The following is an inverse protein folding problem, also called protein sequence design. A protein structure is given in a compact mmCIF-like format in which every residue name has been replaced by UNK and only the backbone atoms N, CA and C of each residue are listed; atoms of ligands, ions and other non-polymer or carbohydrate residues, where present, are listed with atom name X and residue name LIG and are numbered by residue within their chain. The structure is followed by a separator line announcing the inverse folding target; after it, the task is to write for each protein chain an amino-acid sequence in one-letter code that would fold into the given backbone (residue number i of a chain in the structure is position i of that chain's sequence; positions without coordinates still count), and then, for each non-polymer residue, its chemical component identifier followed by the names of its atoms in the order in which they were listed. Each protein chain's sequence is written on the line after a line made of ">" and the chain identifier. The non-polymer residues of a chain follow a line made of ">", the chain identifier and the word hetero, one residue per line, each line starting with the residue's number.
data_IF_478723538454
#
_entry.id   IF_478723538454
#
_cell.length_a   1.000
_cell.length_b   1.000
_cell.length_c   1.000
_cell.angle_alpha   90.00
_cell.angle_beta   90.00
_cell.angle_gamma   90.00
#
_symmetry.space_group_name_H-M   'P 1'
#
loop_
_entity.id
_entity.type
_entity.pdbx_description
1 polymer ?
#
# COMPACT_ATOMS: atom_id res chain seq x y z
N UNK A 1 -61.10 27.14 36.42
CA UNK A 1 -60.85 28.19 35.58
C UNK A 1 -59.65 27.42 35.36
N UNK A 2 -59.50 27.85 33.71
CA UNK A 2 -57.63 27.70 33.45
C UNK A 2 -57.31 29.08 34.11
N UNK A 3 -56.18 29.57 34.00
CA UNK A 3 -55.10 30.27 32.85
C UNK A 3 -54.12 28.83 32.88
N UNK A 4 -53.71 28.38 31.29
CA UNK A 4 -53.52 29.62 30.05
C UNK A 4 -51.72 30.28 30.98
N UNK A 5 -51.00 30.57 30.43
CA UNK A 5 -50.38 29.82 28.83
C UNK A 5 -48.84 30.90 28.69
N UNK A 6 -47.38 30.10 28.13
CA UNK A 6 -46.32 30.48 27.87
C UNK A 6 -45.54 29.58 27.08
N UNK A 7 -45.57 29.27 25.87
CA UNK A 7 -45.00 29.08 24.94
C UNK A 7 -44.18 30.19 24.33
N UNK A 8 -42.61 30.28 25.22
CA UNK A 8 -41.92 30.85 24.30
C UNK A 8 -41.32 30.32 23.12
N UNK A 9 -41.58 31.26 21.83
CA UNK A 9 -41.18 30.98 20.82
C UNK A 9 -39.60 31.72 20.47
N UNK A 10 -38.95 30.85 20.09
CA UNK A 10 -37.63 31.23 19.66
C UNK A 10 -37.43 31.24 18.30
N UNK A 11 -37.50 32.22 17.55
CA UNK A 11 -37.29 33.20 16.28
C UNK A 11 -36.33 31.57 15.92
N UNK A 12 -36.58 31.31 14.63
CA UNK A 12 -35.85 30.83 13.48
C UNK A 12 -35.13 31.91 12.67
N UNK A 13 -33.53 31.45 12.84
CA UNK A 13 -32.31 32.71 11.92
C UNK A 13 -32.31 31.53 10.59
N UNK A 14 -32.77 31.65 9.36
CA UNK A 14 -32.57 31.28 8.39
C UNK A 14 -30.95 31.86 8.01
N UNK A 15 -29.73 31.37 7.55
CA UNK A 15 -29.27 32.34 6.99
C UNK A 15 -28.83 31.65 5.63
N UNK A 16 -28.58 32.01 4.71
CA UNK A 16 -28.11 32.18 3.39
C UNK A 16 -26.94 30.99 3.01
N UNK A 17 -27.05 30.03 2.55
CA UNK A 17 -26.17 29.37 2.00
C UNK A 17 -25.09 30.15 0.95
N UNK A 18 -23.59 30.67 1.35
CA UNK A 18 -22.70 30.84 0.72
C UNK A 18 -21.31 31.27 1.74
N UNK A 19 -20.20 31.01 1.50
CA UNK A 19 -19.03 31.30 1.96
C UNK A 19 -18.05 30.42 2.42
N UNK A 20 -17.95 29.01 1.78
CA UNK A 20 -16.97 28.25 2.03
C UNK A 20 -16.25 27.73 0.45
N UNK A 21 -15.62 28.68 0.02
CA UNK A 21 -14.19 28.75 -0.91
C UNK A 21 -13.63 29.67 -0.81
N UNK A 22 -12.09 29.30 -0.47
CA UNK A 22 -10.79 29.53 -0.28
C UNK A 22 -10.26 29.37 0.81
N UNK A 23 -9.58 28.19 0.64
CA UNK A 23 -8.46 27.53 1.34
C UNK A 23 -6.95 27.20 0.02
N UNK A 24 -7.15 27.56 -1.22
CA UNK A 24 -6.04 27.01 -1.73
C UNK A 24 -5.73 28.46 -2.92
N UNK A 25 -4.97 29.81 -2.22
CA UNK A 25 -4.55 30.41 -3.12
C UNK A 25 -3.90 30.02 -4.37
N UNK A 26 -3.73 31.42 -4.89
CA UNK A 26 -3.02 30.96 -6.62
C UNK A 26 -1.98 30.10 -6.73
N UNK A 27 -2.33 29.14 -8.22
CA UNK A 27 -1.31 28.24 -8.66
C UNK A 27 -0.24 29.07 -9.20
N UNK A 28 1.07 29.14 -9.34
CA UNK A 28 1.83 29.63 -10.10
C UNK A 28 1.61 28.67 -11.66
N UNK A 29 1.29 29.88 -12.92
CA UNK A 29 1.68 28.97 -14.04
C UNK A 29 3.21 29.25 -14.19
N UNK A 30 3.94 28.18 -14.48
CA UNK A 30 5.13 28.14 -15.37
C UNK A 30 5.33 28.32 -16.84
N UNK A 31 5.84 29.55 -17.43
CA UNK A 31 5.47 29.60 -18.85
C UNK A 31 6.49 28.67 -19.84
N UNK A 32 6.11 27.92 -20.87
CA UNK A 32 6.53 27.01 -21.71
C UNK A 32 6.61 27.72 -23.07
N UNK A 33 8.00 28.53 -23.16
CA UNK A 33 8.47 28.93 -23.94
C UNK A 33 8.32 27.86 -25.73
N UNK A 34 7.41 28.34 -26.50
CA UNK A 34 7.08 27.97 -27.70
C UNK A 34 8.66 28.78 -28.60
N UNK A 35 10.02 28.28 -28.77
CA UNK A 35 10.78 28.47 -29.94
C UNK A 35 10.30 27.60 -31.33
N UNK A 36 9.85 28.80 -32.18
CA UNK A 36 9.96 28.05 -33.79
C UNK A 36 11.67 28.06 -34.32
N UNK A 37 11.48 26.87 -35.18
CA UNK A 37 12.54 26.81 -36.34
C UNK A 37 11.71 27.05 -37.76
N UNK A 38 12.43 28.54 -38.38
CA UNK A 38 12.09 28.37 -39.60
C UNK A 38 12.58 27.68 -40.88
N UNK A 39 11.77 28.37 -41.73
CA UNK A 39 12.07 27.11 -43.28
C UNK A 39 13.15 27.10 -43.97
N UNK A 40 13.60 25.90 -44.39
CA UNK A 40 14.57 26.26 -45.46
C UNK A 40 13.74 24.68 -46.56
N UNK A 41 13.91 26.06 -47.84
CA UNK A 41 13.55 24.74 -49.15
C UNK A 41 14.81 23.49 -49.57
N UNK A 42 14.14 22.66 -49.86
CA UNK A 42 14.67 21.88 -50.76
C UNK A 42 13.98 20.96 -51.70
N UNK A 43 14.12 20.90 -53.11
CA UNK A 43 13.74 20.13 -54.07
C UNK A 43 14.10 18.96 -54.08
N UNK A 44 13.26 17.47 -54.03
CA UNK A 44 13.37 16.52 -55.01
C UNK A 44 12.80 15.65 -55.18
N UNK A 45 11.99 15.14 -56.46
CA UNK A 45 12.04 14.06 -57.06
C UNK A 45 11.21 12.34 -56.73
N UNK A 46 9.79 12.39 -56.18
CA UNK A 46 9.38 11.00 -56.01
C UNK A 46 9.97 9.79 -57.55
N UNK A 47 10.46 9.07 -57.03
CA UNK A 47 10.23 8.11 -58.02
C UNK A 47 9.52 6.71 -57.65
N UNK A 48 8.72 6.73 -58.57
CA UNK A 48 7.94 5.28 -59.11
C UNK A 48 8.76 3.98 -58.45
N UNK A 49 8.30 3.32 -58.28
CA UNK A 49 8.13 2.08 -58.06
C UNK A 49 7.11 0.96 -58.08
N UNK A 50 7.56 0.28 -59.26
CA UNK A 50 6.28 -1.12 -59.64
C UNK A 50 6.73 -2.21 -59.40
N UNK A 51 5.74 -3.18 -59.02
CA UNK A 51 5.88 -4.25 -58.81
C UNK A 51 4.44 -5.33 -58.85
N UNK A 52 3.96 -6.56 -59.48
CA UNK A 52 3.94 -6.64 -60.28
C UNK A 52 2.53 -7.33 -60.53
N UNK A 53 1.77 -7.69 -61.68
CA UNK A 53 0.75 -8.57 -61.87
C UNK A 53 1.20 -10.00 -62.18
N UNK A 54 -0.02 -10.82 -61.46
CA UNK A 54 0.31 -12.34 -61.91
C UNK A 54 -1.24 -12.06 -62.08
N UNK A 55 -1.10 -13.48 -62.94
CA UNK A 55 -2.01 -13.87 -63.87
C UNK A 55 -2.93 -14.98 -63.06
N UNK A 56 -4.33 -15.26 -63.17
CA UNK A 56 -5.27 -16.40 -62.69
C UNK A 56 -4.88 -17.78 -63.13
N UNK A 57 -5.09 -18.95 -61.97
CA UNK A 57 -5.30 -20.13 -62.77
C UNK A 57 -6.16 -20.99 -61.71
N UNK A 58 -6.66 -21.25 -61.87
CA UNK A 58 -7.94 -22.58 -62.13
C UNK A 58 -8.10 -23.27 -60.57
N UNK A 59 -9.92 -23.21 -59.89
CA UNK A 59 -10.36 -23.98 -59.35
C UNK A 59 -9.75 -24.97 -59.39
N UNK A 60 -9.45 -25.97 -57.74
CA UNK A 60 -10.64 -26.89 -57.57
C UNK A 60 -10.83 -27.05 -56.09
N UNK A 61 -12.22 -27.34 -56.42
CA UNK A 61 -12.88 -27.70 -54.97
C UNK A 61 -12.51 -28.58 -53.66
N UNK A 62 -12.35 -28.16 -52.59
CA UNK A 62 -12.33 -29.28 -51.79
C UNK A 62 -13.29 -28.37 -50.39
N UNK A 63 -13.99 -29.13 -49.83
CA UNK A 63 -14.97 -29.29 -48.97
C UNK A 63 -14.72 -28.39 -47.99
N UNK A 64 -15.49 -28.00 -47.69
CA UNK A 64 -15.15 -27.02 -45.98
C UNK A 64 -15.14 -27.25 -44.82
N UNK A 65 -14.96 -28.74 -44.61
CA UNK A 65 -14.68 -29.41 -43.34
C UNK A 65 -13.22 -29.72 -42.94
N UNK A 66 -12.19 -29.79 -43.84
CA UNK A 66 -10.84 -30.49 -43.88
C UNK A 66 -10.05 -28.97 -42.84
N UNK A 67 -10.32 -27.81 -43.04
CA UNK A 67 -9.92 -26.38 -42.51
C UNK A 67 -9.54 -26.13 -40.93
N UNK A 68 -10.68 -26.79 -40.07
CA UNK A 68 -11.35 -26.55 -38.93
C UNK A 68 -10.69 -27.34 -37.81
N UNK A 69 -9.83 -28.49 -38.23
CA UNK A 69 -8.88 -29.55 -37.57
C UNK A 69 -7.09 -29.33 -37.18
N UNK A 70 -6.56 -28.14 -38.59
CA UNK A 70 -5.35 -27.94 -37.96
C UNK A 70 -5.07 -26.50 -37.09
N UNK A 71 -5.95 -25.53 -36.95
CA UNK A 71 -6.01 -25.04 -36.06
C UNK A 71 -5.70 -25.73 -34.52
N UNK A 72 -6.98 -26.88 -34.05
CA UNK A 72 -6.71 -27.03 -32.57
C UNK A 72 -5.91 -28.35 -32.58
N UNK A 73 -4.89 -28.29 -33.19
CA UNK A 73 -3.48 -28.99 -33.26
C UNK A 73 -2.42 -28.15 -32.70
N UNK A 74 -2.21 -27.06 -33.42
CA UNK A 74 -1.33 -25.80 -33.14
C UNK A 74 -1.48 -25.31 -31.84
N UNK A 75 -2.67 -25.60 -31.09
CA UNK A 75 -2.52 -25.33 -29.61
C UNK A 75 -2.10 -26.31 -29.08
N UNK A 76 -1.48 -27.51 -29.09
CA UNK A 76 -1.06 -28.29 -28.61
C UNK A 76 0.32 -28.06 -28.54
N UNK A 77 1.09 -27.02 -28.38
CA UNK A 77 2.14 -26.73 -27.39
C UNK A 77 2.38 -26.01 -26.35
N UNK A 78 1.60 -26.71 -25.56
CA UNK A 78 1.19 -26.68 -24.40
C UNK A 78 2.16 -26.62 -23.15
N UNK A 79 3.40 -25.64 -23.25
CA UNK A 79 4.11 -24.86 -22.28
C UNK A 79 4.51 -23.54 -22.16
N UNK A 80 3.03 -22.93 -22.35
CA UNK A 80 3.77 -21.58 -22.35
C UNK A 80 2.94 -21.36 -21.20
N UNK A 81 4.52 -21.40 -20.17
CA UNK A 81 4.96 -20.32 -19.02
C UNK A 81 3.99 -19.66 -17.83
N UNK A 82 3.94 -20.13 -17.23
CA UNK A 82 3.16 -19.85 -15.81
C UNK A 82 3.45 -18.68 -15.61
N UNK A 83 3.67 -17.89 -15.99
CA UNK A 83 4.51 -16.32 -15.54
C UNK A 83 3.38 -15.47 -15.80
N UNK A 84 3.20 -14.64 -14.04
CA UNK A 84 1.94 -13.86 -13.89
C UNK A 84 2.31 -12.36 -13.67
N UNK A 85 2.54 -11.39 -14.75
CA UNK A 85 2.70 -10.05 -14.41
C UNK A 85 2.09 -9.64 -13.86
N UNK A 86 3.06 -8.64 -12.46
CA UNK A 86 1.73 -7.97 -11.08
C UNK A 86 1.26 -6.43 -11.79
N UNK A 87 0.05 -6.39 -12.17
CA UNK A 87 -0.73 -5.25 -12.81
C UNK A 87 0.19 -4.17 -11.81
N UNK A 88 0.58 -3.72 -11.19
CA UNK A 88 1.43 -2.42 -10.66
C UNK A 88 3.03 -2.36 -10.65
N UNK A 89 3.67 -3.41 -10.36
CA UNK A 89 5.47 -3.41 -10.65
C UNK A 89 5.71 -3.68 -11.65
N UNK A 90 4.67 -4.58 -12.92
CA UNK A 90 5.45 -4.83 -13.90
C UNK A 90 6.28 -6.56 -13.84
N UNK A 91 6.33 -6.85 -13.09
CA UNK A 91 7.24 -8.02 -12.63
C UNK A 91 6.58 -9.03 -12.93
N UNK A 92 7.12 -9.99 -13.57
CA UNK A 92 7.24 -11.31 -14.43
C UNK A 92 7.19 -12.47 -13.27
N UNK A 93 6.36 -13.00 -12.25
CA UNK A 93 6.28 -13.89 -11.28
C UNK A 93 6.12 -15.32 -12.08
N UNK A 94 7.10 -16.24 -11.75
CA UNK A 94 7.41 -17.49 -12.24
C UNK A 94 6.67 -18.52 -11.03
N UNK A 95 5.45 -19.02 -11.83
CA UNK A 95 5.05 -20.92 -10.75
C UNK A 95 6.27 -21.53 -10.36
N UNK A 96 6.05 -22.51 -9.36
CA UNK A 96 5.18 -22.27 -8.42
C UNK A 96 4.97 -20.98 -6.93
N UNK A 97 3.71 -20.26 -7.01
CA UNK A 97 3.87 -19.44 -6.11
C UNK A 97 3.44 -19.72 -4.96
N UNK A 98 3.94 -19.01 -3.78
CA UNK A 98 3.29 -19.46 -2.62
C UNK A 98 1.85 -19.30 -2.70
N UNK A 99 0.88 -20.54 -2.08
CA UNK A 99 -0.18 -20.31 -1.33
C UNK A 99 -1.04 -19.05 -1.09
N UNK A 100 -0.71 -17.87 -0.01
CA UNK A 100 -1.26 -16.65 -0.31
C UNK A 100 -1.90 -15.68 -1.59
N UNK A 101 -0.21 -15.67 -2.24
CA UNK A 101 -0.25 -15.32 -3.52
C UNK A 101 -0.84 -15.81 -4.60
N UNK A 102 -0.92 -17.33 -4.75
CA UNK A 102 -1.46 -18.09 -5.66
C UNK A 102 -3.57 -17.54 -5.73
N UNK A 103 -3.74 -17.25 -3.95
CA UNK A 103 -5.33 -17.10 -3.70
C UNK A 103 -5.66 -15.70 -4.48
N UNK A 104 -4.90 -14.98 -3.85
CA UNK A 104 -4.65 -13.29 -4.28
C UNK A 104 -4.66 -13.31 -6.04
N UNK A 105 -4.23 -13.55 -6.41
CA UNK A 105 -4.26 -13.89 -7.82
C UNK A 105 -5.62 -13.99 -8.17
N UNK A 106 -6.15 -15.84 -7.80
CA UNK A 106 -6.76 -16.28 -8.22
C UNK A 106 -8.23 -15.46 -7.92
N UNK A 107 -8.35 -14.84 -6.58
CA UNK A 107 -9.53 -13.63 -6.27
C UNK A 107 -9.94 -12.27 -7.59
N UNK A 108 -8.35 -11.78 -7.92
CA UNK A 108 -8.37 -10.55 -8.72
C UNK A 108 -8.77 -11.35 -10.44
N UNK A 109 -8.22 -12.12 -10.42
CA UNK A 109 -8.85 -12.63 -11.94
C UNK A 109 -10.15 -12.96 -12.05
N UNK A 110 -10.56 -13.75 -11.35
CA UNK A 110 -11.99 -14.08 -10.72
C UNK A 110 -13.18 -12.74 -11.13
N UNK A 111 -12.76 -11.71 -9.86
CA UNK A 111 -13.07 -10.35 -10.13
C UNK A 111 -13.48 -9.53 -11.65
N UNK A 112 -11.97 -9.52 -12.13
CA UNK A 112 -12.22 -8.97 -13.35
C UNK A 112 -12.45 -9.91 -14.41
N UNK A 113 -13.05 -10.85 -14.24
CA UNK A 113 -13.97 -12.02 -14.87
C UNK A 113 -15.36 -11.61 -14.79
N UNK A 114 -16.03 -11.38 -13.86
CA UNK A 114 -17.37 -11.14 -13.66
C UNK A 114 -17.61 -9.93 -13.73
N UNK A 115 -16.54 -8.59 -13.81
CA UNK A 115 -16.84 -7.53 -14.75
C UNK A 115 -16.78 -7.15 -15.46
N UNK A 116 -15.95 -7.98 -16.84
CA UNK A 116 -15.98 -8.38 -18.10
C UNK A 116 -16.95 -8.93 -18.62
N UNK A 117 -18.06 -9.74 -17.98
CA UNK A 117 -19.30 -10.69 -18.42
C UNK A 117 -20.23 -9.62 -17.93
N UNK A 118 -19.92 -8.94 -16.49
CA UNK A 118 -21.15 -7.99 -16.24
C UNK A 118 -21.27 -6.82 -18.01
N UNK A 119 -20.20 -6.00 -18.22
CA UNK A 119 -20.06 -5.43 -19.28
C UNK A 119 -20.51 -5.62 -20.45
N UNK A 120 -19.99 -6.93 -20.59
CA UNK A 120 -20.32 -7.72 -21.85
C UNK A 120 -22.07 -7.54 -22.19
N UNK A 121 -22.98 -8.23 -20.80
CA UNK A 121 -24.56 -8.09 -20.38
C UNK A 121 -24.78 -6.90 -20.64
N UNK A 122 -24.45 -5.99 -20.01
CA UNK A 122 -24.54 -4.45 -20.09
C UNK A 122 -24.82 -4.04 -21.67
N UNK A 123 -23.70 -4.52 -22.52
CA UNK A 123 -23.29 -3.93 -24.01
C UNK A 123 -24.62 -4.83 -24.75
N UNK A 124 -24.79 -6.00 -24.63
CA UNK A 124 -25.77 -7.17 -25.07
C UNK A 124 -27.82 -6.24 -25.05
N UNK A 125 -28.00 -5.67 -23.73
CA UNK A 125 -28.76 -5.11 -23.49
C UNK A 125 -28.62 -3.94 -24.69
N UNK A 126 -28.21 -3.51 -23.94
CA UNK A 126 -27.75 -1.69 -24.64
C UNK A 126 -28.21 -2.33 -26.08
N UNK A 127 -27.25 -2.79 -27.04
CA UNK A 127 -27.55 -3.62 -28.45
C UNK A 127 -29.30 -3.72 -28.81
N UNK A 128 -29.22 -4.90 -27.82
CA UNK A 128 -30.79 -5.19 -28.25
C UNK A 128 -31.92 -3.89 -27.95
N UNK A 129 -31.73 -3.13 -27.14
CA UNK A 129 -32.62 -1.63 -27.20
C UNK A 129 -32.59 -0.93 -28.59
N UNK A 130 -30.95 -0.59 -29.03
CA UNK A 130 -31.06 0.44 -30.10
C UNK A 130 -31.25 -0.29 -31.19
N UNK A 131 -31.30 -1.83 -31.58
CA UNK A 131 -31.79 -2.49 -32.95
C UNK A 131 -33.32 -2.22 -32.33
N UNK A 132 -33.76 -2.40 -31.78
CA UNK A 132 -35.42 -1.86 -31.18
C UNK A 132 -35.93 -0.36 -31.96
N UNK A 133 -35.13 0.42 -31.45
CA UNK A 133 -35.36 1.78 -31.93
C UNK A 133 -34.71 2.16 -33.27
N UNK A 134 -34.03 0.99 -34.17
CA UNK A 134 -34.07 1.13 -35.78
C UNK A 134 -32.89 2.13 -35.61
N UNK A 135 -31.70 1.77 -34.92
CA UNK A 135 -29.98 2.63 -35.31
C UNK A 135 -29.83 1.51 -36.29
N UNK A 136 -29.19 1.93 -36.83
CA UNK A 136 -28.20 1.37 -38.22
C UNK A 136 -26.77 1.66 -37.43
N UNK A 137 -26.40 2.13 -36.94
CA UNK A 137 -25.07 1.62 -36.17
C UNK A 137 -25.13 1.44 -34.76
N UNK A 138 -24.62 0.40 -34.11
CA UNK A 138 -24.51 0.38 -32.81
C UNK A 138 -22.47 0.71 -32.31
N UNK A 139 -22.28 1.03 -31.48
CA UNK A 139 -20.55 1.31 -31.20
C UNK A 139 -20.23 -0.08 -30.63
N UNK A 140 -19.26 -0.65 -30.76
CA UNK A 140 -18.49 -1.45 -30.68
C UNK A 140 -18.06 -1.36 -29.13
N UNK A 141 -18.16 -3.01 -28.44
CA UNK A 141 -17.92 -2.52 -27.10
C UNK A 141 -16.34 -2.86 -27.26
N UNK A 142 -15.76 -2.03 -25.94
CA UNK A 142 -14.38 -1.45 -25.67
C UNK A 142 -14.61 -1.83 -24.21
N UNK A 143 -14.03 -3.47 -24.04
CA UNK A 143 -13.90 -4.20 -22.57
C UNK A 143 -12.74 -3.18 -21.48
N UNK A 144 -13.24 -2.55 -20.49
CA UNK A 144 -12.15 -2.02 -19.80
C UNK A 144 -11.86 -2.73 -18.57
N UNK A 145 -10.21 -2.71 -18.35
CA UNK A 145 -10.18 -3.53 -17.49
C UNK A 145 -10.49 -2.99 -16.06
N UNK A 146 -11.17 -3.01 -15.29
CA UNK A 146 -11.15 -2.51 -14.35
C UNK A 146 -10.85 -3.12 -12.86
N UNK A 147 -9.64 -3.69 -12.89
CA UNK A 147 -9.18 -3.88 -11.81
C UNK A 147 -8.90 -2.39 -10.62
N UNK A 148 -9.65 -2.74 -9.39
CA UNK A 148 -9.23 -2.10 -8.50
C UNK A 148 -7.96 -1.34 -8.48
N UNK A 149 -7.56 -0.02 -8.03
CA UNK A 149 -6.09 0.39 -7.61
C UNK A 149 -5.63 -0.43 -5.97
N UNK A 150 -6.87 -0.81 -5.59
CA UNK A 150 -5.92 -1.05 -4.21
C UNK A 150 -5.86 -2.70 -4.16
N UNK A 151 -7.15 -3.51 -5.34
CA UNK A 151 -6.46 -5.15 -5.79
C UNK A 151 -5.13 -5.14 -6.22
N UNK A 152 -4.83 -4.11 -7.17
CA UNK A 152 -3.56 -3.91 -7.88
C UNK A 152 -2.25 -3.77 -6.55
N UNK A 153 -2.38 -3.17 -5.93
CA UNK A 153 -1.27 -2.76 -4.70
C UNK A 153 -1.63 -3.86 -3.74
N UNK A 154 -2.53 -4.76 -3.48
CA UNK A 154 -2.74 -6.09 -2.23
C UNK A 154 -1.76 -6.57 -3.09
N UNK A 155 -1.87 -7.70 -4.61
CA UNK A 155 -1.25 -8.60 -4.88
C UNK A 155 0.22 -7.97 -5.54
N UNK A 156 0.66 -6.36 -5.50
CA UNK A 156 1.66 -5.94 -5.23
C UNK A 156 2.26 -6.36 -4.22
N UNK A 157 1.76 -5.91 -3.28
CA UNK A 157 2.22 -6.13 -1.47
C UNK A 157 2.76 -7.29 -1.30
N UNK A 158 1.73 -8.53 -1.68
CA UNK A 158 1.50 -9.58 -1.03
C UNK A 158 2.60 -10.82 -2.05
N UNK A 159 3.01 -10.10 -3.41
CA UNK A 159 4.55 -10.92 -3.78
C UNK A 159 5.72 -10.23 -3.51
N UNK A 160 5.74 -9.54 -3.36
CA UNK A 160 6.96 -8.79 -2.49
C UNK A 160 7.40 -9.18 -1.43
N UNK A 161 6.36 -9.61 -0.70
CA UNK A 161 6.26 -9.78 0.91
C UNK A 161 6.95 -11.82 0.74
N UNK A 162 6.06 -12.44 -0.12
CA UNK A 162 6.10 -13.80 -0.36
C UNK A 162 7.58 -14.02 -1.02
N UNK A 163 7.73 -13.59 -2.09
CA UNK A 163 9.07 -13.93 -3.26
C UNK A 163 10.41 -13.08 -2.51
N UNK A 164 10.09 -11.60 -2.06
CA UNK A 164 11.52 -11.07 -1.35
C UNK A 164 11.30 -11.23 -0.15
N UNK A 165 10.48 -10.99 0.76
CA UNK A 165 11.14 -10.57 2.17
C UNK A 165 11.04 -11.93 3.21
N UNK A 166 10.26 -12.83 2.55
CA UNK A 166 10.05 -14.01 3.83
C UNK A 166 10.79 -14.91 3.52
N UNK A 167 11.71 -15.11 1.95
CA UNK A 167 12.59 -15.88 2.08
C UNK A 167 14.11 -15.26 2.63
N UNK A 168 14.34 -13.66 2.34
CA UNK A 168 15.26 -13.00 3.58
C UNK A 168 15.27 -13.33 4.75
N UNK A 169 14.06 -13.65 5.50
CA UNK A 169 13.54 -13.11 6.97
C UNK A 169 14.53 -14.72 7.47
N UNK A 170 14.20 -15.60 6.32
CA UNK A 170 14.16 -17.20 6.60
C UNK A 170 15.93 -17.34 6.61
N UNK A 171 16.42 -16.76 5.84
CA UNK A 171 18.03 -16.71 5.50
C UNK A 171 19.09 -15.98 6.77
N UNK A 172 18.28 -14.81 7.15
CA UNK A 172 18.87 -13.60 8.27
C UNK A 172 18.63 -15.06 9.66
N UNK A 173 17.10 -15.37 9.46
CA UNK A 173 17.22 -16.53 11.22
C UNK A 173 16.65 -15.33 11.60
N UNK A 174 15.38 -14.97 11.31
CA UNK A 174 14.38 -13.81 12.23
C UNK A 174 13.08 -15.40 12.21
N UNK A 175 12.42 -15.16 13.72
CA UNK A 175 11.37 -15.91 14.03
C UNK A 175 10.09 -15.81 12.97
N UNK A 176 10.11 -17.06 12.61
CA UNK A 176 8.49 -17.45 11.57
C UNK A 176 7.46 -17.00 12.55
N UNK A 177 7.39 -17.53 13.46
CA UNK A 177 5.93 -17.02 14.91
C UNK A 177 6.79 -16.51 15.63
N UNK A 178 5.97 -15.53 16.20
CA UNK A 178 6.06 -15.06 17.08
C UNK A 178 5.03 -15.11 18.49
N UNK A 179 5.61 -15.69 19.47
CA UNK A 179 4.35 -15.67 20.85
C UNK A 179 4.28 -14.54 21.69
N UNK A 180 3.48 -13.45 21.30
CA UNK A 180 3.03 -12.51 21.95
C UNK A 180 2.32 -12.14 23.18
N UNK A 181 1.93 -13.54 23.51
CA UNK A 181 1.33 -13.54 24.87
C UNK A 181 2.62 -13.56 26.04
N UNK A 182 3.99 -13.80 25.69
CA UNK A 182 5.21 -14.21 26.14
C UNK A 182 5.80 -12.83 26.60
N UNK A 183 5.79 -12.16 25.38
CA UNK A 183 6.15 -10.68 25.45
C UNK A 183 6.03 -9.99 26.90
N UNK A 184 4.58 -10.02 27.44
CA UNK A 184 4.70 -9.33 28.71
C UNK A 184 5.95 -9.88 29.95
N UNK A 185 5.91 -11.46 29.97
CA UNK A 185 6.52 -12.04 30.36
C UNK A 185 8.40 -11.64 30.22
N UNK A 186 8.24 -11.45 29.19
CA UNK A 186 9.83 -10.70 28.68
C UNK A 186 9.95 -9.18 28.93
N UNK A 187 8.80 -8.46 29.04
CA UNK A 187 9.94 -7.58 29.20
C UNK A 187 9.64 -6.95 30.65
N UNK A 188 8.64 -8.05 31.76
CA UNK A 188 8.80 -7.76 32.99
C UNK A 188 10.31 -8.47 33.32
N UNK A 189 11.00 -9.12 32.47
CA UNK A 189 12.78 -9.28 32.90
C UNK A 189 13.65 -8.28 32.78
N UNK A 190 13.24 -7.62 31.93
CA UNK A 190 14.33 -6.52 31.87
C UNK A 190 13.60 -5.06 32.55
N UNK A 191 12.46 -4.83 32.80
CA UNK A 191 11.97 -3.88 33.69
C UNK A 191 12.53 -2.92 34.65
N UNK A 192 13.60 -3.47 35.52
CA UNK A 192 14.26 -2.20 36.28
C UNK A 192 15.60 -1.62 35.45
N UNK A 193 15.95 -1.94 34.06
CA UNK A 193 16.97 -1.39 33.02
C UNK A 193 16.19 -0.30 32.20
N UNK A 194 14.73 -0.84 32.54
CA UNK A 194 13.86 0.48 31.93
C UNK A 194 13.40 1.78 32.60
N UNK A 195 13.63 1.16 34.15
CA UNK A 195 13.13 2.31 34.75
C UNK A 195 14.68 2.85 35.31
N UNK A 196 15.83 2.16 34.69
CA UNK A 196 17.04 3.04 34.91
C UNK A 196 16.69 4.26 33.49
N UNK A 197 16.61 3.70 32.41
CA UNK A 197 17.03 4.52 31.21
C UNK A 197 15.71 6.39 31.77
N UNK A 198 14.13 5.61 32.40
CA UNK A 198 13.65 6.88 32.64
C UNK A 198 14.03 7.57 33.68
N UNK A 199 15.04 6.76 34.71
CA UNK A 199 15.43 7.70 35.78
C UNK A 199 16.48 8.57 35.18
N UNK A 200 17.02 8.10 33.84
CA UNK A 200 18.52 8.82 33.34
C UNK A 200 19.66 8.63 33.63
N UNK A 201 19.16 6.89 34.45
CA UNK A 201 20.73 6.45 34.78
C UNK A 201 21.62 5.62 33.99
N UNK A 202 20.53 5.50 32.44
CA UNK A 202 21.26 4.47 31.07
C UNK A 202 20.85 5.72 30.36
N UNK A 203 21.54 6.12 29.45
CA UNK A 203 21.50 6.59 27.90
C UNK A 203 20.91 5.83 27.09
N UNK A 204 20.12 6.84 26.47
CA UNK A 204 19.14 5.58 25.59
C UNK A 204 19.11 6.87 24.19
N UNK A 205 19.54 5.92 23.16
CA UNK A 205 19.51 6.88 21.92
C UNK A 205 17.92 7.46 20.95
N UNK A 206 17.19 6.56 21.78
CA UNK A 206 16.03 6.97 21.16
C UNK A 206 15.23 8.50 22.41
N UNK A 207 15.77 8.16 23.87
CA UNK A 207 15.46 9.46 24.64
C UNK A 207 16.25 11.25 24.13
N UNK A 208 17.21 10.56 23.34
CA UNK A 208 18.26 11.52 23.24
C UNK A 208 17.79 12.17 21.41
N UNK A 209 17.30 11.53 21.04
CA UNK A 209 16.72 11.52 19.76
C UNK A 209 15.20 12.39 19.89
N UNK A 210 14.14 12.11 20.87
CA UNK A 210 13.39 12.55 20.86
C UNK A 210 13.24 13.80 21.33
N UNK A 211 14.35 14.17 22.66
CA UNK A 211 14.63 15.69 22.80
C UNK A 211 15.15 16.29 22.05
N UNK A 212 16.04 15.92 20.97
CA UNK A 212 16.78 16.52 20.18
C UNK A 212 15.54 16.68 18.89
N UNK A 213 14.49 16.48 18.84
CA UNK A 213 13.54 16.96 17.64
C UNK A 213 12.76 17.75 18.39
N UNK A 214 12.12 17.78 19.93
CA UNK A 214 11.49 19.05 20.60
C UNK A 214 12.39 19.63 20.28
N UNK A 215 14.07 20.26 20.45
CA UNK A 215 14.06 21.29 20.65
C UNK A 215 14.86 21.61 18.76
N UNK A 216 15.02 21.06 18.23
CA UNK A 216 14.99 21.72 17.08
C UNK A 216 13.64 22.34 16.49
N UNK A 217 12.37 21.59 16.15
CA UNK A 217 10.76 21.84 15.46
C UNK A 217 10.02 22.37 16.63
N UNK A 218 10.47 22.36 17.63
CA UNK A 218 9.76 22.97 18.74
C UNK A 218 8.94 22.09 18.99
N UNK A 219 7.72 22.34 20.59
CA UNK A 219 7.00 21.32 21.31
C UNK A 219 5.78 21.07 20.56
N UNK A 220 5.36 22.16 19.62
CA UNK A 220 3.82 21.77 19.08
C UNK A 220 4.11 21.35 17.93
N UNK A 221 5.05 21.81 16.69
CA UNK A 221 5.35 21.33 15.69
C UNK A 221 6.01 19.74 15.80
N UNK A 222 6.39 18.98 16.75
CA UNK A 222 6.66 17.94 17.07
C UNK A 222 5.43 16.63 17.34
N UNK A 223 4.24 17.08 17.41
CA UNK A 223 3.34 17.08 17.99
C UNK A 223 2.03 16.95 16.65
N UNK A 224 2.69 17.43 15.02
CA UNK A 224 2.30 17.62 14.04
C UNK A 224 1.74 16.05 13.31
N UNK A 225 0.33 15.90 12.58
CA UNK A 225 0.54 14.68 12.04
C UNK A 225 1.78 14.19 11.44
N UNK A 226 2.48 14.88 10.76
CA UNK A 226 3.62 14.70 9.75
C UNK A 226 4.80 13.76 10.54
N UNK A 227 4.83 14.37 11.82
CA UNK A 227 5.98 13.77 12.67
C UNK A 227 5.92 12.59 13.53
N UNK A 228 4.14 12.57 13.40
CA UNK A 228 3.46 11.49 14.33
C UNK A 228 3.74 10.24 13.40
N UNK A 229 3.98 10.54 12.08
CA UNK A 229 3.87 9.33 11.20
C UNK A 229 5.01 8.79 10.77
N UNK A 230 6.15 9.42 10.89
CA UNK A 230 7.51 9.61 10.81
C UNK A 230 8.12 9.22 12.02
N UNK A 231 7.64 9.43 13.30
CA UNK A 231 7.96 8.78 14.25
C UNK A 231 7.86 7.34 14.62
N UNK A 232 6.52 7.35 13.96
CA UNK A 232 5.97 5.61 14.51
C UNK A 232 6.44 4.98 12.99
N UNK A 233 6.82 5.16 12.11
CA UNK A 233 7.30 4.19 11.08
C UNK A 233 9.05 4.09 11.67
N UNK A 234 9.47 4.98 12.29
CA UNK A 234 10.81 4.98 12.96
C UNK A 234 10.98 3.75 14.40
N UNK A 235 9.98 3.88 14.77
CA UNK A 235 9.63 3.89 16.46
C UNK A 235 8.77 2.09 16.41
N UNK A 236 8.75 1.60 15.31
CA UNK A 236 8.11 0.30 15.15
C UNK A 236 9.41 -0.95 15.59
N UNK A 237 8.78 -2.22 16.40
CA UNK A 237 9.88 -2.61 17.35
C UNK A 237 10.33 -3.90 15.62
N UNK A 238 10.83 -3.58 14.65
CA UNK A 238 10.98 -4.68 13.71
C UNK A 238 10.32 -5.46 13.54
N UNK A 239 10.62 -6.68 12.67
CA UNK A 239 9.58 -7.84 12.50
C UNK A 239 8.67 -8.35 13.89
N UNK A 240 8.94 -7.56 15.04
CA UNK A 240 7.35 -7.71 16.16
C UNK A 240 6.19 -7.01 15.71
N UNK A 241 6.81 -5.24 14.47
CA UNK A 241 5.49 -5.31 13.61
C UNK A 241 4.64 -4.22 14.64
N UNK A 242 3.74 -4.19 13.96
CA UNK A 242 2.09 -3.01 14.29
C UNK A 242 1.52 -4.09 15.89
N UNK A 243 1.22 -5.06 15.85
CA UNK A 243 0.90 -6.18 17.21
C UNK A 243 1.49 -6.17 18.12
N UNK A 244 2.74 -6.09 17.66
CA UNK A 244 4.27 -6.23 18.75
C UNK A 244 4.20 -4.72 19.70
N UNK A 245 3.84 -3.85 18.76
CA UNK A 245 4.19 -2.55 19.34
C UNK A 245 2.86 -2.33 20.34
N UNK A 246 1.65 -2.62 19.79
CA UNK A 246 0.23 -2.52 20.82
C UNK A 246 0.86 -3.31 21.98
N UNK A 247 0.94 -4.70 21.99
CA UNK A 247 1.02 -5.34 22.99
C UNK A 247 2.19 -4.73 23.94
N UNK A 248 3.68 -4.12 23.44
CA UNK A 248 4.43 -3.43 24.32
C UNK A 248 4.13 -2.14 24.89
N UNK A 249 2.94 -1.26 23.88
CA UNK A 249 2.14 0.25 24.79
C UNK A 249 1.61 -0.77 25.54
N UNK A 250 0.92 -1.45 25.75
CA UNK A 250 -0.33 -1.75 26.45
C UNK A 250 0.36 -2.68 28.22
N UNK A 251 1.37 -3.01 27.59
CA UNK A 251 2.28 -3.74 29.47
C UNK A 251 2.93 -2.39 29.29
N UNK A 252 3.59 -1.70 28.84
CA UNK A 252 4.24 -0.85 29.20
C UNK A 252 3.16 0.73 30.03
N UNK A 253 2.40 0.42 29.71
CA UNK A 253 1.61 1.15 29.86
C UNK A 253 0.99 1.28 31.34
N UNK A 254 0.56 -0.27 31.37
CA UNK A 254 0.30 -1.07 33.14
C UNK A 254 1.66 -0.89 33.98
N UNK A 255 3.08 -1.15 33.69
CA UNK A 255 3.83 -0.99 34.26
C UNK A 255 4.33 0.34 35.11
N UNK A 256 4.04 1.09 33.89
CA UNK A 256 5.04 2.84 34.47
C UNK A 256 3.73 4.01 34.47
N UNK A 257 2.65 4.15 33.99
CA UNK A 257 1.98 5.19 33.88
C UNK A 257 1.37 5.68 35.12
N UNK A 258 0.73 4.77 36.14
CA UNK A 258 1.03 5.06 37.43
C UNK A 258 1.89 5.27 38.41
N UNK A 259 3.02 4.94 38.21
CA UNK A 259 4.00 5.01 39.34
C UNK A 259 5.17 5.72 38.89
N UNK A 260 6.25 5.28 37.68
CA UNK A 260 7.81 5.86 37.56
C UNK A 260 7.30 6.89 36.66
N UNK A 261 6.44 7.16 35.50
CA UNK A 261 6.24 7.96 34.65
C UNK A 261 5.53 9.11 35.00
N UNK A 262 6.54 9.93 35.97
CA UNK A 262 5.92 11.51 36.26
C UNK A 262 6.02 12.41 35.07
N UNK A 263 5.59 13.56 35.04
CA UNK A 263 5.51 14.60 34.25
C UNK A 263 7.11 15.35 34.39
N UNK A 264 7.54 15.38 35.61
CA UNK A 264 8.91 16.02 36.02
C UNK A 264 9.92 15.02 34.77
N UNK A 265 9.77 13.70 35.09
CA UNK A 265 10.87 12.77 34.62
C UNK A 265 10.49 12.94 32.81
N UNK A 266 9.77 12.72 32.59
CA UNK A 266 9.03 12.93 31.17
C UNK A 266 9.76 13.86 30.16
N UNK A 267 9.95 15.17 31.15
CA UNK A 267 9.74 16.27 29.97
C UNK A 267 11.15 16.37 29.29
N UNK A 268 10.54 16.99 28.05
CA UNK A 268 9.78 17.82 27.60
C UNK A 268 8.36 17.05 26.82
N UNK A 269 8.76 15.61 26.95
CA UNK A 269 7.63 14.50 26.45
C UNK A 269 6.76 14.40 27.32
N UNK A 270 5.18 13.77 26.82
CA UNK A 270 4.16 13.51 28.22
C UNK A 270 4.07 11.66 28.21
N UNK A 271 3.80 11.61 29.21
CA UNK A 271 4.01 10.00 29.83
C UNK A 271 3.88 9.32 28.80
N UNK A 272 2.60 9.32 27.70
CA UNK A 272 2.32 8.09 26.92
C UNK A 272 3.01 8.63 25.40
N UNK A 273 3.94 9.60 24.86
CA UNK A 273 4.78 10.15 24.20
C UNK A 273 6.15 9.28 24.47
N UNK A 274 6.33 9.38 25.47
CA UNK A 274 7.15 8.76 26.22
C UNK A 274 7.99 7.07 26.21
N UNK A 275 6.41 6.48 26.11
CA UNK A 275 6.49 5.28 26.21
C UNK A 275 6.22 4.70 24.59
N UNK A 276 5.29 5.80 23.84
CA UNK A 276 5.08 5.45 22.24
C UNK A 276 6.95 5.80 21.43
N UNK A 277 7.12 6.93 21.26
CA UNK A 277 8.72 7.04 21.32
C UNK A 277 9.93 6.36 21.90
N UNK A 278 10.39 6.51 22.99
CA UNK A 278 11.67 5.47 23.76
C UNK A 278 11.67 4.74 24.13
N UNK A 279 10.07 4.26 25.51
CA UNK A 279 10.18 2.40 25.43
C UNK A 279 9.77 1.29 24.99
N UNK A 280 9.19 2.04 23.88
CA UNK A 280 8.47 1.02 22.58
C UNK A 280 9.81 0.23 22.07
N UNK A 281 10.67 1.25 21.32
CA UNK A 281 11.86 0.88 20.70
C UNK A 281 12.88 0.31 21.15
N UNK A 282 13.40 1.01 22.70
CA UNK A 282 13.85 -0.20 23.28
C UNK A 282 13.57 -0.89 23.75
N UNK A 283 12.49 -1.54 24.29
CA UNK A 283 11.72 -3.20 24.31
C UNK A 283 11.83 -3.70 23.03
N UNK A 284 11.57 -3.11 21.95
CA UNK A 284 11.81 -3.83 20.64
C UNK A 284 13.00 -3.97 20.86
N UNK A 285 14.62 -3.33 20.77
CA UNK A 285 15.76 -3.72 20.61
C UNK A 285 16.14 -4.47 21.39
N UNK A 286 15.56 -4.61 22.68
CA UNK A 286 16.15 -5.69 23.90
C UNK A 286 15.70 -7.26 23.54
N UNK A 287 14.40 -7.28 22.98
CA UNK A 287 13.45 -8.48 22.44
C UNK A 287 14.17 -8.66 21.49
N UNK A 288 14.50 -7.89 20.77
CA UNK A 288 15.41 -9.06 19.72
C UNK A 288 16.97 -9.15 19.81
N UNK A 289 17.31 -8.65 20.77
CA UNK A 289 18.78 -8.96 21.56
C UNK A 289 18.78 -9.99 22.00
N UNK A 290 17.60 -10.60 22.73
CA UNK A 290 17.48 -11.96 23.35
C UNK A 290 17.19 -12.80 22.13
N UNK A 291 15.99 -12.61 20.99
CA UNK A 291 16.06 -13.59 20.29
C UNK A 291 16.70 -13.81 19.53
N UNK A 292 17.93 -13.35 18.75
CA UNK A 292 18.93 -13.05 18.16
C UNK A 292 20.27 -13.64 18.78
N UNK A 293 20.19 -13.31 19.90
CA UNK A 293 21.63 -13.42 20.71
C UNK A 293 23.06 -12.65 20.38
N UNK A 294 22.45 -11.41 19.71
CA UNK A 294 23.09 -10.49 19.31
C UNK A 294 23.49 -9.05 20.16
N UNK A 295 24.51 -8.30 20.22
CA UNK A 295 24.75 -7.66 20.27
C UNK A 295 23.77 -5.84 20.06
N UNK A 296 23.59 -4.79 20.70
CA UNK A 296 23.06 -4.00 20.90
C UNK A 296 23.15 -2.78 19.30
N UNK A 297 24.32 -2.79 19.09
CA UNK A 297 24.54 -2.37 17.54
C UNK A 297 23.66 -3.21 16.15
N UNK A 298 23.99 -4.37 16.69
CA UNK A 298 23.39 -5.46 15.35
C UNK A 298 21.87 -5.36 15.44
N UNK A 299 21.11 -5.94 16.72
CA UNK A 299 20.02 -5.70 17.49
C UNK A 299 18.96 -4.95 16.27
N UNK A 300 19.76 -3.44 16.48
CA UNK A 300 19.13 -1.93 15.94
C UNK A 300 19.43 -2.15 14.53
N UNK A 301 19.96 -2.52 14.16
CA UNK A 301 20.36 -2.70 12.33
C UNK A 301 19.07 -3.87 11.87
N UNK A 302 19.32 -5.09 12.44
CA UNK A 302 18.21 -5.97 12.11
C UNK A 302 16.80 -5.59 12.60
N UNK A 303 16.35 -4.03 13.75
CA UNK A 303 15.18 -4.00 14.31
C UNK A 303 14.75 -3.05 12.70
N UNK A 304 15.78 -2.35 12.21
CA UNK A 304 15.68 -1.25 10.96
C UNK A 304 14.94 -2.35 9.57
N UNK A 305 15.71 -2.90 9.04
CA UNK A 305 15.76 -4.09 8.10
C UNK A 305 14.72 -5.00 8.21
N UNK A 306 14.10 -5.16 9.67
CA UNK A 306 13.12 -6.27 9.59
C UNK A 306 11.65 -5.66 9.70
N UNK A 307 11.37 -3.94 9.74
CA UNK A 307 10.51 -3.45 9.49
C UNK A 307 9.48 -3.80 8.53
N UNK A 308 9.91 -3.96 7.16
CA UNK A 308 8.97 -4.53 6.39
C UNK A 308 8.76 -6.07 6.79
N UNK A 309 9.00 -7.10 6.89
CA UNK A 309 8.76 -8.28 7.40
C UNK A 309 7.82 -8.23 8.78
N UNK A 310 7.93 -7.37 9.59
CA UNK A 310 6.70 -6.92 10.84
C UNK A 310 5.17 -6.34 10.20
N UNK A 311 5.72 -5.77 9.01
CA UNK A 311 4.41 -5.45 8.63
C UNK A 311 2.99 -6.28 8.06
N UNK A 312 3.54 -7.24 7.82
CA UNK A 312 2.74 -8.62 7.53
C UNK A 312 2.54 -9.41 8.30
N UNK A 313 3.45 -10.22 8.98
CA UNK A 313 3.06 -11.23 9.47
C UNK A 313 3.03 -10.84 11.33
N UNK A 314 2.57 -9.70 11.44
CA UNK A 314 2.24 -8.92 12.88
C UNK A 314 0.81 -8.75 12.84
N UNK A 315 -0.01 -9.49 12.37
CA UNK A 315 -1.62 -9.40 12.24
C UNK A 315 -2.03 -10.40 13.19
#
# INVERSE_FOLDING_TARGET
>A
MKPVGGRVHKKMATVAPDQLTDLFGPRSSIPVNTTTPSAIRGISRLRRINIPKKKPTNTKMCSSVDMMEDISSTIKDNQEDNVYECPFCFEKLKAPYPEELEKAIKEVKEKQRTYKEEQKKAYETKVAKERAEGRIYIEPLILKDAISEEDKKMVCNIHKMELEVKPLAKEKGYPETIEFEKVEMRINTFKEDLVDIIMGRTESDWLMEAKRTVEKIGLNKSRDTTQLINHFQNALPGYYGMKGADVMIKTLSQLFLDKELSKKTCWPLKPIEYIQRVLVPECGLRLIEQDMKVNKKEAKKIMKESIEYGKKYSL
#
